data_IF_767199735913
#
_entry.id   IF_767199735913
#
_cell.length_a   1.000
_cell.length_b   1.000
_cell.length_c   1.000
_cell.angle_alpha   90.00
_cell.angle_beta   90.00
_cell.angle_gamma   90.00
#
_symmetry.space_group_name_H-M   'P 1'
#
loop_
_entity.id
_entity.type
_entity.pdbx_description
1 polymer ?
#
# COMPACT_ATOMS: atom_id res chain seq x y z
N UNK A 1 6.26 -23.62 12.62
CA UNK A 1 8.09 -22.70 11.47
C UNK A 1 7.46 -21.85 11.15
N UNK A 2 8.09 -21.10 10.86
CA UNK A 2 7.86 -19.65 9.87
C UNK A 2 8.73 -19.18 9.24
N UNK A 3 8.33 -18.47 7.81
CA UNK A 3 9.51 -17.56 7.07
C UNK A 3 9.66 -16.21 7.59
N UNK A 4 10.40 -15.38 7.76
CA UNK A 4 10.52 -14.19 7.65
C UNK A 4 9.95 -13.10 6.93
N UNK A 5 9.47 -12.42 6.83
CA UNK A 5 9.35 -11.04 5.96
C UNK A 5 10.67 -10.40 5.43
N UNK A 6 11.04 -9.99 4.31
CA UNK A 6 11.80 -8.61 3.63
C UNK A 6 11.28 -7.55 3.12
N UNK A 7 11.72 -6.66 2.62
CA UNK A 7 12.01 -5.45 2.05
C UNK A 7 11.70 -4.51 3.02
N UNK A 8 10.50 -4.12 3.09
CA UNK A 8 10.27 -3.17 3.32
C UNK A 8 9.74 -2.77 5.33
N UNK A 9 10.62 -3.46 5.93
CA UNK A 9 10.40 -4.62 7.48
C UNK A 9 10.18 -2.80 8.12
N UNK A 10 10.59 -2.23 7.98
CA UNK A 10 10.57 -1.05 9.28
C UNK A 10 9.47 -0.32 8.84
N UNK A 11 8.96 -0.15 7.62
CA UNK A 11 7.58 0.25 7.10
C UNK A 11 6.31 -0.38 7.93
N UNK A 12 6.90 -2.20 8.27
CA UNK A 12 6.02 -2.97 8.61
C UNK A 12 5.90 -2.83 10.11
N UNK A 13 6.76 -2.55 10.88
CA UNK A 13 7.16 -2.10 12.36
C UNK A 13 6.61 -1.05 12.44
N UNK A 14 6.74 0.23 11.92
CA UNK A 14 5.72 1.26 12.34
C UNK A 14 4.26 1.12 11.62
N UNK A 15 3.56 0.44 11.18
CA UNK A 15 1.99 0.09 10.78
C UNK A 15 1.98 -0.90 12.34
N UNK A 16 2.60 -1.36 12.64
CA UNK A 16 2.26 -2.42 14.00
C UNK A 16 2.79 -1.59 15.23
N UNK A 17 3.46 -0.06 15.49
CA UNK A 17 3.45 0.63 16.07
C UNK A 17 2.49 1.00 16.51
N UNK A 18 1.40 1.77 15.38
CA UNK A 18 0.49 2.32 14.97
C UNK A 18 -0.78 1.50 15.57
N UNK A 19 -1.06 0.45 15.13
CA UNK A 19 -1.90 -0.44 15.18
C UNK A 19 -1.94 -0.67 16.83
N UNK A 20 -0.60 -1.05 18.01
CA UNK A 20 -0.89 -0.83 18.85
C UNK A 20 -0.91 0.05 20.00
N UNK A 21 -0.84 1.40 19.41
CA UNK A 21 -0.84 2.60 19.79
C UNK A 21 -2.39 2.42 19.49
N UNK A 22 -3.08 2.57 18.52
CA UNK A 22 -4.37 2.26 18.36
C UNK A 22 -5.36 1.69 19.03
N UNK A 23 -4.71 0.60 19.68
CA UNK A 23 -5.36 -0.53 20.50
C UNK A 23 -5.28 -0.31 21.42
N UNK A 24 -4.70 0.31 22.10
CA UNK A 24 -4.17 0.57 23.78
C UNK A 24 -5.02 2.11 24.09
N UNK A 25 -5.23 3.29 22.81
CA UNK A 25 -6.22 4.45 23.18
C UNK A 25 -8.05 3.99 22.70
N UNK A 26 -7.98 2.52 22.13
CA UNK A 26 -9.15 1.89 22.68
C UNK A 26 -9.75 1.36 23.69
N UNK A 27 -8.83 1.35 24.64
CA UNK A 27 -8.64 0.64 26.35
C UNK A 27 -8.73 -0.81 26.06
N UNK A 28 -7.85 -1.04 24.79
CA UNK A 28 -7.74 -2.88 24.85
C UNK A 28 -6.57 -3.41 26.17
N UNK A 29 -6.63 -4.04 26.95
CA UNK A 29 -5.07 -4.19 26.99
C UNK A 29 -4.05 -5.44 26.25
N UNK A 30 -2.73 -4.32 26.01
CA UNK A 30 -2.11 -5.33 25.41
C UNK A 30 -0.57 -5.62 26.31
N UNK A 31 -1.07 -6.76 26.08
CA UNK A 31 0.75 -7.55 26.63
C UNK A 31 2.24 -6.78 26.55
N UNK A 32 3.11 -6.77 27.48
CA UNK A 32 4.30 -6.29 27.18
C UNK A 32 4.73 -6.50 25.89
N UNK A 33 4.93 -5.30 25.23
CA UNK A 33 5.10 -5.56 23.38
C UNK A 33 6.95 -6.12 23.47
N UNK A 34 6.51 -6.88 23.24
CA UNK A 34 7.51 -8.15 22.39
C UNK A 34 7.84 -7.35 21.26
N UNK A 35 9.01 -7.23 20.76
CA UNK A 35 9.38 -6.36 19.28
C UNK A 35 8.82 -7.39 18.18
N UNK A 36 8.13 -6.44 17.56
CA UNK A 36 7.09 -6.95 16.24
C UNK A 36 8.11 -7.82 14.99
N UNK A 37 8.31 -8.94 14.99
CA UNK A 37 8.99 -9.66 14.18
C UNK A 37 8.10 -10.04 12.88
N UNK A 38 7.79 -9.11 11.89
CA UNK A 38 7.45 -9.82 10.48
C UNK A 38 7.80 -11.50 10.34
N UNK A 39 6.20 -11.66 10.34
CA UNK A 39 6.69 -13.26 9.65
C UNK A 39 5.58 -13.94 9.19
N UNK A 40 5.36 -14.72 8.31
CA UNK A 40 4.41 -15.66 8.13
C UNK A 40 4.93 -17.42 8.33
N UNK A 41 3.72 -17.71 9.45
CA UNK A 41 3.49 -18.81 10.16
C UNK A 41 3.38 -19.54 8.89
N UNK A 42 3.75 -20.78 8.81
CA UNK A 42 3.95 -21.91 7.63
C UNK A 42 3.14 -22.71 7.95
N UNK A 43 3.66 -23.08 9.76
CA UNK A 43 3.21 -24.08 10.06
C UNK A 43 3.22 -23.93 11.85
N UNK A 44 2.03 -25.28 12.36
CA UNK A 44 2.41 -24.99 14.18
C UNK A 44 2.09 -26.34 14.36
N UNK A 45 2.80 -27.17 15.30
CA UNK A 45 2.74 -28.30 15.90
C UNK A 45 2.19 -27.78 17.24
N UNK A 46 1.29 -28.89 17.79
CA UNK A 46 0.44 -28.37 19.07
C UNK A 46 1.47 -30.35 19.74
N UNK A 47 1.75 -31.25 19.37
CA UNK A 47 2.82 -32.01 19.31
C UNK A 47 3.73 -31.95 19.78
N UNK A 48 5.05 -32.65 20.37
CA UNK A 48 6.25 -32.82 19.64
C UNK A 48 6.47 -33.63 18.21
N UNK A 49 6.44 -32.62 17.59
CA UNK A 49 7.03 -32.94 16.16
C UNK A 49 8.25 -32.28 15.58
N UNK A 50 9.19 -33.31 15.48
CA UNK A 50 10.21 -32.13 14.47
C UNK A 50 10.20 -31.68 13.16
N UNK A 51 10.35 -30.19 13.11
CA UNK A 51 10.32 -29.38 12.18
C UNK A 51 11.81 -28.96 11.56
N UNK A 52 12.96 -29.48 12.17
CA UNK A 52 14.09 -29.15 11.57
C UNK A 52 14.38 -29.58 10.24
N UNK A 53 13.73 -30.62 9.84
CA UNK A 53 14.09 -31.40 8.60
C UNK A 53 13.50 -29.88 7.34
N UNK A 54 12.35 -29.48 7.53
CA UNK A 54 11.27 -28.31 6.83
C UNK A 54 11.98 -26.71 7.08
N UNK A 55 12.69 -26.78 8.14
CA UNK A 55 13.58 -25.36 7.87
C UNK A 55 14.70 -25.49 7.38
N UNK A 56 15.24 -26.67 7.21
CA UNK A 56 16.36 -27.00 6.48
C UNK A 56 15.82 -26.83 4.99
N UNK A 57 15.37 -27.46 4.69
CA UNK A 57 14.63 -27.67 3.16
C UNK A 57 14.07 -26.23 2.96
N UNK A 58 13.73 -25.26 3.79
CA UNK A 58 13.17 -24.01 3.32
C UNK A 58 15.08 -22.80 3.18
N UNK A 59 15.94 -23.72 3.82
CA UNK A 59 17.23 -23.00 3.76
C UNK A 59 17.02 -21.76 2.37
N UNK A 60 17.33 -20.82 2.41
CA UNK A 60 17.58 -19.79 1.47
C UNK A 60 15.91 -19.66 0.11
N UNK A 61 15.14 -20.07 0.68
CA UNK A 61 14.04 -19.93 -0.09
C UNK A 61 13.43 -18.38 0.52
N UNK A 62 13.23 -17.46 -1.04
CA UNK A 62 12.43 -16.67 -1.10
C UNK A 62 11.51 -16.52 -1.84
N UNK A 63 9.86 -15.90 -0.86
CA UNK A 63 9.38 -15.99 -1.42
C UNK A 63 8.42 -14.99 -3.01
N UNK A 64 7.47 -14.73 -4.17
CA UNK A 64 7.42 -13.81 -4.64
C UNK A 64 6.96 -12.03 -3.63
N UNK A 65 7.31 -11.50 -4.04
CA UNK A 65 7.48 -10.00 -3.92
C UNK A 65 6.13 -9.97 -3.43
N UNK A 66 4.80 -9.20 -3.19
CA UNK A 66 4.05 -8.40 -3.07
C UNK A 66 3.73 -7.25 -2.03
N UNK A 67 2.64 -6.65 -2.51
CA UNK A 67 2.29 -5.15 -1.91
C UNK A 67 1.47 -5.37 -0.99
N UNK A 68 1.79 -4.90 -0.04
CA UNK A 68 0.13 -4.91 1.10
C UNK A 68 -0.42 -4.03 0.97
N UNK A 69 -1.75 -4.70 0.45
CA UNK A 69 -2.85 -3.52 0.08
C UNK A 69 -3.69 -3.19 1.31
N UNK A 70 -4.00 -3.79 2.80
CA UNK A 70 -4.94 -3.40 3.45
C UNK A 70 -4.17 -4.11 4.69
N UNK A 71 -4.59 -3.61 6.16
CA UNK A 71 -4.74 -3.88 7.33
C UNK A 71 -6.25 -4.75 8.28
N UNK A 72 -6.54 -5.73 8.54
CA UNK A 72 -7.42 -5.64 8.77
C UNK A 72 -7.47 -6.27 10.45
N UNK A 73 -8.39 -5.93 11.00
CA UNK A 73 -8.49 -6.46 12.63
C UNK A 73 -9.82 -7.92 12.50
N UNK A 74 -8.97 -8.88 13.28
CA UNK A 74 -9.55 -10.13 13.01
C UNK A 74 -9.93 -10.30 14.35
N UNK A 75 -11.34 -10.81 14.53
CA UNK A 75 -11.54 -11.70 15.94
C UNK A 75 -11.49 -13.27 15.62
N UNK A 76 -10.52 -13.48 16.66
CA UNK A 76 -10.40 -15.03 16.83
C UNK A 76 -11.18 -15.99 17.83
N UNK A 77 -11.72 -16.57 17.67
CA UNK A 77 -12.80 -17.35 18.33
C UNK A 77 -11.64 -18.88 18.70
N UNK A 78 -11.37 -19.11 19.39
CA UNK A 78 -10.47 -20.06 20.39
C UNK A 78 -11.27 -21.28 20.22
N UNK A 79 -11.13 -22.82 20.25
CA UNK A 79 -11.72 -23.63 20.36
C UNK A 79 -11.70 -23.40 22.34
N UNK A 80 -12.91 -23.95 22.68
CA UNK A 80 -13.36 -23.46 24.23
C UNK A 80 -13.40 -25.39 24.28
N UNK A 81 -13.89 -26.48 23.74
CA UNK A 81 -15.09 -27.67 24.00
C UNK A 81 -14.35 -28.61 24.52
N UNK A 82 -12.54 -28.24 24.26
CA UNK A 82 -11.12 -28.99 24.89
C UNK A 82 -11.49 -30.35 23.62
N UNK A 83 -12.44 -30.51 22.47
CA UNK A 83 -12.43 -31.04 21.38
C UNK A 83 -11.34 -31.52 20.53
N UNK A 84 -10.69 -32.54 20.26
CA UNK A 84 -9.44 -32.70 19.90
C UNK A 84 -9.22 -32.67 18.31
N UNK A 85 -8.56 -31.39 17.68
CA UNK A 85 -8.17 -31.40 16.60
C UNK A 85 -9.36 -30.05 15.82
N UNK A 86 -10.41 -29.35 17.57
CA UNK A 86 -11.09 -28.19 17.00
C UNK A 86 -10.39 -27.07 16.50
N UNK A 87 -10.26 -26.07 15.36
CA UNK A 87 -9.42 -24.99 14.90
C UNK A 87 -10.33 -23.64 15.46
N UNK A 88 -9.12 -22.67 15.97
CA UNK A 88 -9.90 -21.57 15.77
C UNK A 88 -10.32 -20.87 14.38
N UNK A 89 -11.63 -20.14 14.69
CA UNK A 89 -12.72 -19.69 13.93
C UNK A 89 -12.20 -18.12 13.92
N UNK A 90 -12.09 -17.44 12.47
CA UNK A 90 -11.83 -16.13 12.39
C UNK A 90 -12.24 -15.49 11.59
N UNK A 91 -12.92 -14.18 12.23
CA UNK A 91 -14.18 -13.75 11.62
C UNK A 91 -13.47 -11.96 11.13
N UNK A 92 -13.30 -11.36 10.20
CA UNK A 92 -12.70 -10.20 9.75
C UNK A 92 -13.60 -9.18 9.93
N UNK A 93 -13.48 -8.44 11.30
CA UNK A 93 -14.86 -7.31 11.50
C UNK A 93 -14.43 -6.06 10.56
N UNK A 94 -13.17 -5.88 10.45
CA UNK A 94 -13.39 -4.65 9.72
C UNK A 94 -11.76 -4.44 8.50
N UNK A 95 -11.90 -3.79 7.41
CA UNK A 95 -10.27 -3.40 6.63
C UNK A 95 -10.27 -2.25 6.23
N UNK A 96 -8.64 -1.46 6.25
CA UNK A 96 -8.50 -0.21 6.33
C UNK A 96 -7.34 -0.79 5.17
N UNK A 97 -7.83 -0.42 3.65
CA UNK A 97 -6.79 0.01 3.23
C UNK A 97 -5.73 0.93 2.75
N UNK A 98 -4.64 0.00 2.57
CA UNK A 98 -3.30 1.21 2.34
C UNK A 98 -2.36 1.52 0.81
N UNK A 99 -2.07 2.41 1.13
CA UNK A 99 -1.98 2.83 -0.25
C UNK A 99 -2.53 3.94 -0.68
N UNK A 100 -2.27 4.81 -1.80
CA UNK A 100 -3.02 6.36 -1.63
C UNK A 100 -4.88 6.35 -2.13
N UNK A 101 -5.36 6.39 -1.64
CA UNK A 101 -6.68 6.83 -2.11
C UNK A 101 -6.51 7.57 -3.25
N UNK A 102 -7.00 6.90 -4.46
CA UNK A 102 -6.88 7.55 -5.87
C UNK A 102 -7.40 9.02 -5.30
N UNK A 103 -6.73 10.14 -5.24
CA UNK A 103 -7.24 11.49 -5.34
C UNK A 103 -7.98 11.49 -6.88
N UNK A 104 -9.65 11.35 -7.44
CA UNK A 104 -10.52 11.79 -8.10
C UNK A 104 -10.15 13.32 -7.82
N UNK A 105 -9.35 13.73 -9.04
CA UNK A 105 -9.48 15.33 -9.13
C UNK A 105 -11.10 15.39 -9.59
N UNK A 106 -11.89 16.36 -9.00
CA UNK A 106 -13.27 17.50 -9.52
C UNK A 106 -12.61 17.28 -10.87
N UNK A 107 -13.51 16.97 -11.78
CA UNK A 107 -13.66 17.17 -13.03
C UNK A 107 -13.87 18.66 -12.99
N UNK A 108 -12.25 20.17 -13.53
CA UNK A 108 -12.58 21.36 -13.22
C UNK A 108 -13.60 21.97 -14.65
N UNK A 109 -14.78 22.08 -13.91
CA UNK A 109 -15.54 22.99 -14.22
C UNK A 109 -14.61 23.82 -15.85
N UNK A 110 -15.53 24.53 -16.89
CA UNK A 110 -15.20 24.76 -17.69
C UNK A 110 -15.15 26.33 -17.67
N UNK A 111 -14.09 27.28 -17.51
CA UNK A 111 -14.29 28.47 -17.09
C UNK A 111 -14.12 29.48 -18.54
N UNK A 112 -14.92 29.77 -19.20
CA UNK A 112 -14.97 30.57 -20.18
C UNK A 112 -15.43 32.14 -20.31
N UNK A 113 -14.23 32.83 -20.61
CA UNK A 113 -14.39 33.95 -20.49
C UNK A 113 -13.19 35.14 -21.03
N UNK A 114 -13.05 35.49 -21.86
CA UNK A 114 -12.19 36.25 -22.78
C UNK A 114 -12.04 38.10 -21.79
N UNK A 115 -10.86 38.35 -21.63
CA UNK A 115 -10.95 39.88 -21.89
C UNK A 115 -9.21 40.67 -22.22
N UNK A 116 -9.22 40.77 -23.39
CA UNK A 116 -7.90 41.29 -24.21
C UNK A 116 -7.25 42.03 -23.33
N UNK A 117 -5.31 42.31 -23.78
CA UNK A 117 -4.98 43.36 -24.06
C UNK A 117 -3.75 43.19 -24.79
N UNK A 118 -3.72 44.48 -25.76
CA UNK A 118 -3.13 44.54 -26.73
C UNK A 118 -1.38 44.94 -26.11
N UNK A 119 -0.34 44.13 -26.53
CA UNK A 119 0.62 44.50 -26.53
C UNK A 119 1.13 44.70 -28.36
N UNK A 120 1.74 46.39 -28.00
CA UNK A 120 2.22 46.82 -28.82
C UNK A 120 3.46 46.98 -28.46
N UNK A 121 4.07 46.75 -29.65
CA UNK A 121 5.68 47.12 -30.38
C UNK A 121 5.96 47.78 -31.06
N UNK A 122 6.58 48.68 -31.61
CA UNK A 122 6.39 49.13 -33.09
C UNK A 122 8.01 48.85 -33.50
N UNK A 123 7.96 49.21 -34.78
CA UNK A 123 8.84 49.63 -35.65
C UNK A 123 10.32 49.01 -36.08
N UNK A 124 10.28 48.35 -37.50
CA UNK A 124 11.08 48.43 -38.28
C UNK A 124 10.39 48.36 -39.63
N UNK A 125 10.84 49.38 -40.15
CA UNK A 125 11.26 49.84 -41.68
C UNK A 125 11.80 48.44 -42.33
N UNK A 126 11.31 47.70 -43.32
CA UNK A 126 12.55 48.01 -44.50
C UNK A 126 11.30 47.34 -45.84
N UNK A 127 11.32 48.15 -46.65
CA UNK A 127 10.81 48.01 -48.51
C UNK A 127 11.73 48.81 -48.73
N UNK A 128 12.27 48.28 -49.56
CA UNK A 128 11.58 48.51 -51.54
C UNK A 128 12.48 47.36 -52.21
N UNK A 129 11.48 46.43 -52.78
CA UNK A 129 11.87 46.36 -54.26
C UNK A 129 11.56 44.74 -55.00
N UNK A 130 10.31 45.35 -55.40
CA UNK A 130 10.01 44.46 -57.04
C UNK A 130 10.58 43.30 -57.43
N UNK A 131 9.10 42.46 -58.06
CA UNK A 131 9.19 41.59 -58.95
C UNK A 131 7.66 40.68 -59.20
N UNK A 132 7.07 41.61 -59.91
CA UNK A 132 5.80 41.31 -60.68
C UNK A 132 5.79 39.63 -61.72
N UNK A 133 5.08 39.08 -61.50
CA UNK A 133 5.29 37.92 -62.25
C UNK A 133 3.61 37.07 -62.16
N UNK A 134 2.09 37.02 -62.41
CA UNK A 134 1.74 36.84 -63.64
C UNK A 134 1.72 35.41 -64.12
N UNK A 135 0.48 34.74 -64.12
CA UNK A 135 0.28 33.49 -65.06
C UNK A 135 1.29 32.09 -64.39
N UNK A 136 -0.31 30.82 -64.68
CA UNK A 136 -1.34 31.09 -64.80
C UNK A 136 -1.73 29.47 -65.07
N UNK A 137 -2.65 28.58 -64.73
CA UNK A 137 -3.12 27.66 -64.57
C UNK A 137 -2.91 26.47 -64.00
#
# INVERSE_FOLDING_TARGET
>A
LWAGAAGDIDTLRRLAERADAAARRSGLPMEEHRHYRPHLTLAHSRTDQDLRPYATAMDGFEGTPWEVAELALVRSRLPVSGVPGEQPRYETLVRFPLGRARREKPNGETDGGTDGKPNGNPGADQDPGAGRETLGR
#
